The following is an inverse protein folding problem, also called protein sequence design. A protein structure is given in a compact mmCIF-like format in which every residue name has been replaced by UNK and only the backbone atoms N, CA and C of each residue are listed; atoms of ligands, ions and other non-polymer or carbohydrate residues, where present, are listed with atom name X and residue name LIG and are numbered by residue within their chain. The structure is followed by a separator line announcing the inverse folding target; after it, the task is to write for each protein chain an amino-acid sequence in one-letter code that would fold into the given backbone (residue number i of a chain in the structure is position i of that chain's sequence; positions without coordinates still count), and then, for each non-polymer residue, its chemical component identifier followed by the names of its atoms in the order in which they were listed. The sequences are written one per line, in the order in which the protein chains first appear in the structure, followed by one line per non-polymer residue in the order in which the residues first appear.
data_IF_202208980322
#
_entry.id   IF_202208980322
#
_cell.length_a   1.000
_cell.length_b   1.000
_cell.length_c   1.000
_cell.angle_alpha   90.00
_cell.angle_beta   90.00
_cell.angle_gamma   90.00
#
_symmetry.space_group_name_H-M   'P 1'
#
loop_
_entity.id
_entity.type
_entity.pdbx_description
1 polymer ?
#
# COMPACT_ATOMS: atom_id res chain seq x y z
N UNK A 1 22.07 13.28 45.52
CA UNK A 1 23.00 13.44 44.11
C UNK A 1 22.07 12.44 43.22
N UNK A 2 21.09 12.33 43.09
CA UNK A 2 20.52 11.16 42.36
C UNK A 2 19.16 12.38 41.69
N UNK A 3 19.13 13.31 42.28
CA UNK A 3 17.94 14.49 41.73
C UNK A 3 18.28 15.19 40.45
N UNK A 4 19.52 15.58 40.46
CA UNK A 4 20.04 16.35 39.25
C UNK A 4 20.57 15.03 38.07
N UNK A 5 20.13 14.45 38.41
CA UNK A 5 21.06 13.55 36.62
C UNK A 5 19.21 13.01 36.48
N UNK A 6 18.46 12.58 37.15
CA UNK A 6 17.23 12.40 36.68
C UNK A 6 16.81 13.94 35.83
N UNK A 7 16.69 14.96 36.08
CA UNK A 7 16.16 16.55 35.30
C UNK A 7 17.37 16.86 34.48
N UNK A 8 18.24 16.15 34.30
CA UNK A 8 19.32 16.45 33.37
C UNK A 8 19.18 15.17 32.21
N UNK A 9 18.50 14.24 32.36
CA UNK A 9 18.20 13.28 31.41
C UNK A 9 16.97 13.54 31.36
N UNK A 10 15.71 14.20 31.61
CA UNK A 10 14.74 14.23 30.89
C UNK A 10 14.72 15.68 30.18
N UNK A 11 15.56 16.99 30.93
CA UNK A 11 15.95 18.03 29.63
C UNK A 11 16.81 17.81 28.37
N UNK A 12 17.94 16.64 28.85
CA UNK A 12 18.21 16.12 27.74
C UNK A 12 17.35 15.30 26.17
N UNK A 13 16.56 14.59 27.02
CA UNK A 13 15.21 13.86 26.46
C UNK A 13 14.17 15.08 25.93
N UNK A 14 14.12 15.97 26.53
CA UNK A 14 12.71 16.77 25.88
C UNK A 14 13.50 17.59 24.96
N UNK A 15 14.71 18.44 25.35
CA UNK A 15 15.84 18.89 23.86
C UNK A 15 15.81 18.08 22.70
N UNK A 16 16.10 16.78 22.93
CA UNK A 16 16.28 15.40 21.76
C UNK A 16 15.35 15.28 21.08
N UNK A 17 14.03 14.93 22.00
CA UNK A 17 12.45 15.14 21.24
C UNK A 17 12.31 16.20 20.50
N UNK A 18 12.44 17.50 20.91
CA UNK A 18 12.41 18.48 20.12
C UNK A 18 13.02 18.98 18.84
N UNK A 19 14.18 18.45 18.94
CA UNK A 19 14.96 18.68 17.97
C UNK A 19 14.98 17.61 16.70
N UNK A 20 14.32 16.48 17.16
CA UNK A 20 14.14 14.82 16.30
C UNK A 20 12.29 15.75 15.71
N UNK A 21 11.65 16.21 16.45
CA UNK A 21 10.12 16.85 16.23
C UNK A 21 10.38 17.63 14.62
N UNK A 22 11.32 18.93 14.85
CA UNK A 22 12.17 20.16 14.14
C UNK A 22 12.54 19.50 13.16
N UNK A 23 13.39 18.42 12.80
CA UNK A 23 14.29 17.67 11.35
C UNK A 23 13.40 16.56 10.86
N UNK A 24 12.06 16.03 11.42
CA UNK A 24 11.31 15.20 10.82
C UNK A 24 9.99 16.87 9.91
N UNK A 25 9.57 17.52 10.80
CA UNK A 25 9.44 18.70 10.37
C UNK A 25 9.60 19.03 9.19
N UNK A 26 10.99 19.60 9.12
CA UNK A 26 11.34 19.84 7.98
C UNK A 26 11.63 19.16 6.88
N UNK A 27 11.67 17.45 7.37
CA UNK A 27 11.78 16.80 6.31
C UNK A 27 10.64 16.68 5.55
N UNK A 28 9.41 16.21 6.17
CA UNK A 28 8.17 16.16 5.68
C UNK A 28 7.27 17.84 4.52
N UNK A 29 8.45 19.33 5.11
CA UNK A 29 8.17 20.42 4.02
C UNK A 29 8.69 20.15 3.13
N UNK A 30 9.58 19.33 2.86
CA UNK A 30 10.87 18.89 1.93
C UNK A 30 9.97 18.10 0.61
N UNK A 31 9.48 16.98 1.45
CA UNK A 31 8.78 16.23 0.99
C UNK A 31 7.86 16.51 -0.32
N UNK A 32 6.84 17.40 0.84
CA UNK A 32 5.77 18.30 0.00
C UNK A 32 5.74 19.06 -1.16
N UNK A 33 7.04 19.78 -1.04
CA UNK A 33 7.71 20.59 -1.91
C UNK A 33 7.82 20.05 -3.40
N UNK A 34 8.88 18.81 -2.97
CA UNK A 34 9.20 17.93 -4.19
C UNK A 34 8.06 17.57 -5.07
N UNK A 35 7.44 16.81 -4.28
CA UNK A 35 5.23 16.18 -4.60
C UNK A 35 4.61 17.06 -5.38
N UNK A 36 5.07 18.20 -5.62
CA UNK A 36 4.26 19.08 -5.91
C UNK A 36 4.62 19.37 -7.30
N UNK A 37 6.08 19.05 -7.65
CA UNK A 37 6.46 18.82 -9.34
C UNK A 37 6.79 17.58 -9.83
N UNK A 38 6.93 16.62 -8.81
CA UNK A 38 7.07 14.90 -8.74
C UNK A 38 5.40 14.13 -8.63
N UNK A 39 4.47 14.77 -8.71
CA UNK A 39 2.89 14.57 -8.35
C UNK A 39 2.55 13.24 -9.36
N UNK A 40 2.82 13.09 -10.37
CA UNK A 40 2.56 12.21 -11.37
C UNK A 40 3.73 10.64 -11.25
N UNK A 41 4.72 11.09 -10.48
CA UNK A 41 5.41 9.89 -10.17
C UNK A 41 5.01 9.01 -9.04
N UNK A 42 4.38 7.77 -9.02
CA UNK A 42 4.02 6.82 -7.77
C UNK A 42 5.12 6.72 -7.16
N UNK A 43 6.63 6.30 -7.35
CA UNK A 43 8.00 5.95 -6.47
C UNK A 43 7.84 7.40 -5.65
N UNK A 44 7.62 8.42 -5.77
CA UNK A 44 7.75 9.83 -5.01
C UNK A 44 6.53 9.21 -3.70
N UNK A 45 5.81 9.18 -4.30
CA UNK A 45 5.01 9.08 -3.36
C UNK A 45 4.80 7.92 -2.34
N UNK A 46 5.03 6.90 -2.83
CA UNK A 46 5.72 5.34 -2.12
C UNK A 46 6.64 5.44 -1.18
N UNK A 47 7.65 6.43 -1.31
CA UNK A 47 8.80 6.75 -0.35
C UNK A 47 8.07 7.95 0.46
N UNK A 48 7.27 8.96 0.52
CA UNK A 48 6.63 9.59 1.14
C UNK A 48 5.72 8.71 2.14
N UNK A 49 5.02 7.85 1.84
CA UNK A 49 4.06 7.17 2.65
C UNK A 49 4.75 6.45 3.37
N UNK A 50 5.98 5.91 3.11
CA UNK A 50 6.84 4.77 4.03
C UNK A 50 7.63 5.62 4.79
N UNK A 51 7.98 7.01 4.59
CA UNK A 51 8.88 8.17 5.62
C UNK A 51 7.43 8.40 6.79
N UNK A 52 6.28 8.78 5.82
CA UNK A 52 5.25 9.49 7.17
C UNK A 52 5.06 8.44 7.90
N UNK A 53 4.64 7.02 7.70
CA UNK A 53 4.41 6.17 8.18
C UNK A 53 5.52 5.69 8.96
N UNK A 54 6.95 5.83 9.35
CA UNK A 54 8.33 5.59 10.36
C UNK A 54 7.77 6.55 11.35
N UNK A 55 7.66 8.24 10.57
CA UNK A 55 7.66 9.28 11.34
C UNK A 55 6.67 9.95 12.21
N UNK A 56 5.40 10.30 11.63
CA UNK A 56 4.68 10.96 11.85
C UNK A 56 3.32 9.99 12.42
N UNK A 57 2.97 8.65 11.77
CA UNK A 57 2.15 7.56 11.90
C UNK A 57 1.53 7.40 10.89
N UNK A 58 0.65 6.08 10.80
CA UNK A 58 -0.04 5.19 10.03
C UNK A 58 -1.53 6.05 9.44
N UNK A 59 -2.22 6.76 10.20
CA UNK A 59 -3.04 7.66 9.75
C UNK A 59 -2.72 8.60 8.69
N UNK A 60 -1.65 9.61 9.25
CA UNK A 60 -1.01 10.58 8.22
C UNK A 60 -0.19 9.78 6.72
N UNK A 61 0.21 8.88 6.75
CA UNK A 61 0.88 8.15 6.10
C UNK A 61 -0.48 7.48 4.80
N UNK A 62 -1.69 7.38 5.58
CA UNK A 62 -3.32 6.52 4.98
C UNK A 62 -3.74 8.04 4.35
N UNK A 63 -3.53 9.45 5.09
CA UNK A 63 -4.04 10.25 4.06
C UNK A 63 -3.07 10.84 2.81
N UNK A 64 -1.81 10.73 2.42
CA UNK A 64 -1.16 11.09 2.51
C UNK A 64 -0.98 9.65 0.86
N UNK A 65 -1.63 8.77 0.65
CA UNK A 65 -2.29 7.46 0.14
C UNK A 65 -2.85 7.88 -0.46
N UNK A 66 -4.31 8.23 0.35
CA UNK A 66 -5.48 8.58 -0.31
C UNK A 66 -5.56 10.15 -1.36
N UNK A 67 -4.85 10.98 -0.94
CA UNK A 67 -4.36 12.18 -1.76
C UNK A 67 -3.50 11.34 -3.11
N UNK A 68 -2.51 10.73 -2.85
CA UNK A 68 -1.63 10.05 -4.45
C UNK A 68 -2.56 9.55 -5.14
N UNK A 69 -3.77 8.06 -4.32
CA UNK A 69 -4.87 7.50 -5.30
C UNK A 69 -5.76 8.06 -6.15
N UNK A 70 -6.38 9.20 -5.03
CA UNK A 70 -7.93 9.49 -5.74
C UNK A 70 -7.28 11.37 -5.69
N UNK A 71 -6.21 11.73 -6.05
CA UNK A 71 -6.40 13.11 -6.92
C UNK A 71 -5.16 12.86 -7.81
N UNK A 72 -4.34 12.39 -7.69
CA UNK A 72 -2.79 12.56 -8.78
C UNK A 72 -2.74 11.56 -9.30
N UNK A 73 -2.61 9.92 -9.15
CA UNK A 73 -2.67 8.90 -10.02
C UNK A 73 -3.77 7.71 -9.82
N UNK A 74 -5.21 8.59 -10.24
CA UNK A 74 -5.62 8.01 -10.24
C UNK A 74 -6.04 6.71 -11.53
N UNK A 75 -5.57 6.53 -12.15
CA UNK A 75 -5.25 5.70 -13.06
C UNK A 75 -3.95 4.71 -12.64
N UNK A 76 -3.29 4.66 -12.17
CA UNK A 76 -1.70 4.14 -12.44
C UNK A 76 -1.85 2.77 -11.29
N UNK A 77 -1.58 1.56 -11.83
CA UNK A 77 -1.96 1.07 -11.00
C UNK A 77 -1.10 0.22 -9.68
N UNK A 78 -0.22 0.87 -9.68
CA UNK A 78 1.20 0.37 -9.38
C UNK A 78 0.86 0.97 -7.62
N UNK A 79 0.58 2.55 -7.92
CA UNK A 79 0.24 3.42 -6.33
C UNK A 79 -1.03 2.66 -5.69
N UNK A 80 -1.78 1.68 -6.49
CA UNK A 80 -3.40 1.44 -5.93
C UNK A 80 -3.15 -0.14 -5.21
N UNK A 81 -2.17 -0.66 -5.59
CA UNK A 81 -1.62 -1.88 -5.20
C UNK A 81 -0.81 -1.80 -4.34
N UNK A 82 -0.13 -0.87 -4.23
CA UNK A 82 0.48 -0.49 -2.56
C UNK A 82 -0.29 -0.15 -1.59
N UNK A 83 -1.09 0.44 -2.31
CA UNK A 83 -2.79 1.48 -1.51
C UNK A 83 -3.55 0.18 -0.48
N UNK A 84 -3.39 -0.77 -1.19
CA UNK A 84 -4.44 -2.19 -1.01
C UNK A 84 -3.45 -3.13 0.34
N UNK A 85 -2.16 -3.26 -0.03
CA UNK A 85 -1.09 -3.57 1.07
C UNK A 85 -0.83 -3.07 2.60
N UNK A 86 -0.63 -1.58 2.28
CA UNK A 86 -1.26 -0.79 3.12
C UNK A 86 -1.96 -1.09 4.06
N UNK A 87 -3.57 -0.60 3.38
CA UNK A 87 -4.29 -1.04 4.39
C UNK A 87 -4.85 -1.94 4.82
N UNK A 88 -4.22 -3.37 4.19
CA UNK A 88 -4.49 -4.71 4.64
C UNK A 88 -3.23 -4.88 5.91
N UNK A 89 -1.98 -3.91 5.71
CA UNK A 89 -0.95 -3.67 7.12
C UNK A 89 -1.74 -3.54 8.04
N UNK A 90 -2.93 -2.09 8.21
CA UNK A 90 -3.07 -1.28 9.62
C UNK A 90 -4.14 -2.44 9.53
N UNK A 91 -4.56 -3.47 8.66
CA UNK A 91 -6.23 -4.03 9.75
C UNK A 91 -7.75 -3.95 8.87
N UNK A 92 -7.23 -3.04 7.78
CA UNK A 92 -8.45 -1.89 7.14
C UNK A 92 -8.58 -3.24 5.65
N UNK A 93 -9.35 -3.99 6.40
CA UNK A 93 -9.52 -5.35 5.45
C UNK A 93 -10.50 -4.51 3.81
N UNK A 94 -11.34 -4.19 4.51
CA UNK A 94 -12.54 -3.43 3.36
C UNK A 94 -11.96 -2.13 2.57
N UNK A 95 -11.44 -1.04 3.08
CA UNK A 95 -10.48 -0.59 2.14
C UNK A 95 -9.45 -0.78 1.29
N UNK A 96 -8.43 -2.13 1.78
CA UNK A 96 -7.82 -3.10 1.14
C UNK A 96 -8.88 -3.36 -0.21
N UNK A 97 -9.70 -3.97 -0.28
CA UNK A 97 -10.51 -5.06 -0.81
C UNK A 97 -10.87 -3.96 -2.26
N UNK A 98 -11.80 -2.51 -1.54
CA UNK A 98 -11.67 -1.04 -2.72
C UNK A 98 -10.84 -0.86 -3.58
N UNK A 99 -9.27 -0.51 -3.00
CA UNK A 99 -8.32 -0.55 -3.63
C UNK A 99 -8.00 -1.53 -4.81
N UNK A 100 -8.16 -2.85 -4.62
CA UNK A 100 -7.91 -3.80 -5.53
C UNK A 100 -8.96 -3.30 -6.86
N UNK A 101 -10.19 -3.21 -6.41
CA UNK A 101 -11.23 -2.89 -7.43
C UNK A 101 -10.33 -1.94 -8.52
N UNK A 102 -9.81 -0.91 -8.09
CA UNK A 102 -9.40 0.07 -8.69
C UNK A 102 -8.48 -0.23 -9.62
N UNK A 103 -7.68 -0.88 -9.40
CA UNK A 103 -6.28 -1.77 -10.23
C UNK A 103 -6.74 -2.52 -11.63
N UNK A 104 -8.17 -2.96 -11.73
CA UNK A 104 -8.50 -4.41 -12.45
C UNK A 104 -9.75 -3.67 -13.55
N UNK A 105 -9.45 -2.46 -13.80
CA UNK A 105 -10.12 -1.72 -14.77
C UNK A 105 -9.38 -0.90 -16.26
N UNK A 106 -8.41 -0.97 -16.12
CA UNK A 106 -7.51 -0.39 -16.90
C UNK A 106 -6.28 -1.11 -17.34
N UNK A 107 -5.47 -1.88 -16.99
CA UNK A 107 -4.00 -2.32 -17.37
C UNK A 107 -4.13 -3.53 -17.28
N UNK A 108 -3.96 -4.43 -18.61
CA UNK A 108 -3.61 -5.72 -18.84
C UNK A 108 -2.24 -5.98 -18.42
N UNK A 109 -1.31 -5.23 -18.39
CA UNK A 109 0.51 -5.24 -18.10
C UNK A 109 0.34 -5.91 -16.53
N UNK A 110 -0.48 -5.63 -15.39
CA UNK A 110 -0.20 -5.72 -14.29
C UNK A 110 -2.05 -6.82 -13.73
N UNK A 111 -2.48 -7.36 -14.46
CA UNK A 111 -3.85 -7.93 -14.12
C UNK A 111 -3.88 -9.01 -13.24
N UNK A 112 -2.51 -10.22 -13.76
CA UNK A 112 -2.61 -11.51 -13.27
C UNK A 112 -1.68 -11.04 -12.22
N UNK A 113 -0.84 -10.36 -11.52
CA UNK A 113 -0.11 -9.53 -10.49
C UNK A 113 -1.49 -8.98 -9.49
N UNK A 114 -2.48 -8.21 -9.99
CA UNK A 114 -3.00 -8.00 -8.88
C UNK A 114 -4.18 -9.45 -8.69
N UNK A 115 -4.36 -9.72 -9.09
CA UNK A 115 -5.63 -10.84 -8.93
C UNK A 115 -4.43 -12.06 -8.19
N UNK A 116 -3.73 -12.27 -8.09
CA UNK A 116 -2.89 -12.63 -7.33
C UNK A 116 -2.45 -12.30 -6.02
N UNK A 117 -2.44 -11.22 -6.15
CA UNK A 117 -1.93 -10.35 -4.44
C UNK A 117 -3.53 -10.30 -3.98
N UNK A 118 -4.24 -10.12 -4.76
CA UNK A 118 -5.62 -9.62 -4.07
C UNK A 118 -6.33 -11.60 -3.53
N UNK A 119 -5.88 -12.21 -4.20
CA UNK A 119 -6.57 -13.52 -3.92
C UNK A 119 -5.64 -14.16 -2.53
N UNK A 120 -4.16 -13.99 -2.58
CA UNK A 120 -3.23 -14.30 -1.39
C UNK A 120 -3.62 -13.29 -0.19
N UNK A 121 -4.00 -12.31 -0.53
CA UNK A 121 -4.71 -11.38 0.77
C UNK A 121 -6.13 -11.92 1.32
N UNK A 122 -7.31 -12.78 0.92
CA UNK A 122 -8.45 -13.10 0.99
C UNK A 122 -7.74 -14.54 1.89
N UNK A 123 -6.58 -15.40 1.09
CA UNK A 123 -6.11 -16.11 1.92
C UNK A 123 -5.36 -15.63 3.48
N UNK A 124 -5.02 -15.26 3.28
CA UNK A 124 -4.35 -14.53 4.86
C UNK A 124 -5.13 -14.39 5.68
N UNK A 125 -6.42 -13.90 4.88
CA UNK A 125 -7.65 -13.34 6.00
C UNK A 125 -8.78 -15.06 6.22
N UNK A 126 -8.13 -16.21 5.64
CA UNK A 126 -9.06 -17.43 5.86
C UNK A 126 -10.29 -17.62 5.36
N UNK A 127 -10.21 -16.31 4.21
CA UNK A 127 -11.28 -16.80 3.41
C UNK A 127 -10.86 -17.07 2.10
N UNK A 128 -11.27 -18.68 1.87
CA UNK A 128 -10.38 -19.02 0.89
C UNK A 128 -11.58 -19.96 -0.40
N UNK A 129 -12.48 -19.62 0.16
CA UNK A 129 -13.96 -19.68 -0.85
C UNK A 129 -13.74 -17.95 -1.55
N UNK A 130 -13.59 -16.82 -0.75
CA UNK A 130 -13.70 -15.81 -1.96
C UNK A 130 -12.02 -15.54 -2.65
N UNK A 131 -10.83 -15.95 -2.39
CA UNK A 131 -9.51 -15.85 -2.90
C UNK A 131 -9.61 -16.96 -4.37
N UNK A 132 -10.65 -18.02 -4.18
CA UNK A 132 -11.10 -19.10 -5.07
C UNK A 132 -11.97 -18.40 -6.28
N UNK A 133 -13.01 -17.83 -5.62
CA UNK A 133 -13.97 -16.88 -6.46
C UNK A 133 -13.41 -15.71 -7.30
N UNK A 134 -11.97 -14.96 -6.78
CA UNK A 134 -11.24 -14.27 -7.49
C UNK A 134 -10.68 -14.80 -8.64
N UNK A 135 -9.74 -16.05 -8.50
CA UNK A 135 -9.54 -16.57 -9.18
C UNK A 135 -10.49 -17.08 -10.45
N UNK A 136 -11.45 -17.94 -10.32
CA UNK A 136 -12.55 -18.02 -11.29
C UNK A 136 -13.25 -17.06 -11.81
N UNK A 137 -13.18 -15.59 -11.06
CA UNK A 137 -13.90 -14.57 -12.10
C UNK A 137 -12.75 -13.99 -13.28
N UNK A 138 -11.19 -14.03 -12.80
CA UNK A 138 -10.14 -13.73 -13.35
C UNK A 138 -9.89 -14.30 -14.60
N UNK A 139 -10.12 -15.58 -14.39
CA UNK A 139 -10.41 -16.88 -15.54
C UNK A 139 -10.92 -16.49 -16.48
N UNK A 140 -12.54 -16.40 -16.50
CA UNK A 140 -13.49 -16.35 -16.84
C UNK A 140 -13.43 -14.61 -17.83
N UNK A 141 -12.69 -13.77 -17.55
CA UNK A 141 -12.42 -12.87 -17.49
C UNK A 141 -10.98 -12.59 -19.06
N UNK A 142 -10.27 -13.31 -18.50
CA UNK A 142 -8.85 -13.59 -19.62
C UNK A 142 -8.93 -14.88 -20.35
N UNK A 143 -10.35 -15.44 -20.58
CA UNK A 143 -10.53 -16.52 -21.79
C UNK A 143 -11.26 -15.73 -22.42
N UNK A 144 -12.42 -14.91 -22.08
CA UNK A 144 -13.72 -14.04 -22.53
C UNK A 144 -12.41 -12.85 -23.51
N UNK A 145 -11.15 -12.37 -22.97
CA UNK A 145 -10.41 -11.67 -23.96
C UNK A 145 -9.28 -12.46 -24.52
N UNK A 146 -9.55 -13.50 -24.53
CA UNK A 146 -8.51 -14.82 -25.02
C UNK A 146 -7.06 -14.50 -25.18
N UNK A 147 -6.66 -14.23 -24.11
CA UNK A 147 -5.63 -13.95 -23.12
C UNK A 147 -4.61 -15.39 -22.77
N UNK A 148 -4.49 -16.36 -23.19
CA UNK A 148 -4.51 -17.89 -23.24
C UNK A 148 -2.90 -17.96 -22.25
N UNK A 149 -1.97 -16.75 -22.58
CA UNK A 149 -0.77 -16.84 -21.21
C UNK A 149 -1.32 -16.58 -20.31
N UNK A 150 -2.60 -15.48 -19.66
CA UNK A 150 -2.74 -14.68 -18.55
C UNK A 150 -3.87 -16.20 -18.52
N UNK A 151 -4.48 -17.13 -18.60
CA UNK A 151 -5.09 -18.19 -18.51
C UNK A 151 -3.78 -19.21 -17.92
N UNK A 152 -2.96 -19.37 -18.62
CA UNK A 152 -1.92 -20.22 -18.00
C UNK A 152 -1.37 -20.29 -17.00
N UNK A 153 -1.20 -18.82 -16.43
CA UNK A 153 -0.25 -18.62 -15.04
C UNK A 153 -1.13 -18.10 -13.99
N UNK A 154 -2.62 -17.35 -14.19
CA UNK A 154 -3.93 -17.79 -13.11
C UNK A 154 -4.24 -19.04 -12.81
N UNK A 155 -4.37 -20.34 -13.64
CA UNK A 155 -4.65 -21.68 -13.55
C UNK A 155 -3.28 -22.24 -12.90
N UNK A 156 -2.45 -21.80 -12.66
CA UNK A 156 -1.33 -22.39 -12.38
C UNK A 156 -1.05 -21.90 -10.52
N UNK A 157 -0.98 -20.41 -10.41
CA UNK A 157 -1.54 -19.82 -9.22
C UNK A 157 -2.95 -20.62 -8.51
N UNK A 158 -4.11 -20.85 -9.19
CA UNK A 158 -5.08 -21.37 -8.88
C UNK A 158 -5.28 -22.99 -8.11
N UNK A 159 -4.44 -23.75 -8.75
CA UNK A 159 -4.03 -24.82 -8.57
C UNK A 159 -3.51 -25.02 -7.31
N UNK A 160 -2.23 -23.88 -6.80
CA UNK A 160 -1.19 -24.07 -5.75
C UNK A 160 -1.79 -23.28 -4.58
N UNK A 161 -3.35 -22.67 -4.59
CA UNK A 161 -4.05 -22.23 -3.82
C UNK A 161 -5.32 -23.41 -3.50
N UNK A 162 -5.33 -24.10 -3.97
CA UNK A 162 -6.42 -25.36 -3.94
C UNK A 162 -5.66 -26.23 -3.47
N UNK A 163 -4.47 -26.84 -3.24
CA UNK A 163 -3.98 -28.05 -3.03
C UNK A 163 -2.61 -28.20 -2.33
N UNK A 164 -2.28 -26.65 -1.86
CA UNK A 164 -1.52 -26.62 -1.21
C UNK A 164 -1.78 -25.74 0.26
#
# INVERSE_FOLDING_TARGET
MAFTRVVLVWFLLTSFCLYAIFVCLQAVKLYEKCLIACASYPEFWMRYVEFMETKEGRELANFALEQATQTFLKIVPVIHLFNARFKEKIGDVRGARTAFLHCDAEFDSCFVDNVMKEANMERRLGNLAAASSIYEKALKLAADAQKLHNVSILYIHFSRLKYM
#
